data_IF_252111970362
#
_entry.id   IF_252111970362
#
_cell.length_a   1.000
_cell.length_b   1.000
_cell.length_c   1.000
_cell.angle_alpha   90.00
_cell.angle_beta   90.00
_cell.angle_gamma   90.00
#
_symmetry.space_group_name_H-M   'P 1'
#
loop_
_entity.id
_entity.type
_entity.pdbx_description
1 polymer ?
#
# COMPACT_ATOMS: atom_id res chain seq x y z
N UNK A 1 -13.40 -9.63 -7.21
CA UNK A 1 -11.79 -9.39 -7.10
C UNK A 1 -11.46 -10.13 -5.31
N UNK A 2 -10.87 -11.00 -5.02
CA UNK A 2 -10.70 -11.88 -3.42
C UNK A 2 -9.90 -10.68 -2.87
N UNK A 3 -9.52 -10.59 -1.69
CA UNK A 3 -8.83 -9.61 -0.51
C UNK A 3 -7.45 -10.39 -0.95
N UNK A 4 -6.99 -11.24 -0.98
CA UNK A 4 -5.69 -12.22 -1.66
C UNK A 4 -5.26 -11.71 -3.50
N UNK A 5 -6.17 -11.73 -4.04
CA UNK A 5 -5.90 -11.02 -5.50
C UNK A 5 -5.66 -9.36 -5.31
N UNK A 6 -6.73 -8.48 -4.74
CA UNK A 6 -6.53 -6.99 -4.39
C UNK A 6 -5.00 -7.14 -3.79
N UNK A 7 -4.66 -7.67 -2.70
CA UNK A 7 -3.23 -7.30 -1.93
C UNK A 7 -2.26 -8.18 -2.82
N UNK A 8 -2.63 -9.45 -3.61
CA UNK A 8 -1.45 -9.14 -4.54
C UNK A 8 -0.88 -8.04 -5.92
N UNK A 9 -1.95 -7.89 -6.07
CA UNK A 9 -2.04 -6.81 -7.14
C UNK A 9 -1.42 -5.54 -6.41
N UNK A 10 -1.75 -5.36 -5.32
CA UNK A 10 -1.07 -3.71 -4.65
C UNK A 10 0.25 -4.34 -4.53
N UNK A 11 0.75 -5.22 -3.90
CA UNK A 11 2.12 -5.74 -3.87
C UNK A 11 2.72 -5.43 -4.52
N UNK A 12 2.51 -6.32 -5.71
CA UNK A 12 3.73 -6.40 -6.76
C UNK A 12 3.30 -4.53 -7.55
N UNK A 13 2.44 -3.87 -7.75
CA UNK A 13 2.66 -2.57 -7.95
C UNK A 13 3.57 -1.89 -6.83
N UNK A 14 3.77 -2.25 -5.71
CA UNK A 14 4.57 -1.18 -4.47
C UNK A 14 5.84 -1.60 -5.06
N UNK A 15 6.17 -3.01 -5.47
CA UNK A 15 7.47 -3.41 -5.53
C UNK A 15 8.09 -2.66 -6.86
N UNK A 16 7.38 -3.03 -7.97
CA UNK A 16 8.02 -1.96 -9.48
C UNK A 16 7.76 -0.42 -9.02
N UNK A 17 6.68 0.01 -7.96
CA UNK A 17 6.48 1.64 -8.56
C UNK A 17 6.74 2.10 -7.02
N UNK A 18 7.41 1.51 -6.10
CA UNK A 18 7.64 1.80 -4.83
C UNK A 18 6.38 2.32 -3.51
N UNK A 19 5.50 2.39 -3.93
CA UNK A 19 4.24 2.43 -3.92
C UNK A 19 2.68 2.30 -4.48
N UNK A 20 1.61 1.95 -3.85
CA UNK A 20 0.57 1.21 -4.01
C UNK A 20 -0.63 2.13 -3.60
N UNK A 21 -2.01 2.08 -4.14
CA UNK A 21 -2.93 3.04 -3.54
C UNK A 21 -4.46 2.49 -4.07
N UNK A 22 -5.33 2.16 -3.71
CA UNK A 22 -6.08 1.59 -3.74
C UNK A 22 -7.73 2.32 -2.82
N UNK A 23 -9.01 2.37 -3.52
CA UNK A 23 -9.88 2.64 -2.73
C UNK A 23 -10.43 1.46 -2.77
N UNK A 24 -10.71 1.39 -1.06
CA UNK A 24 -11.55 0.16 -0.24
C UNK A 24 -12.48 0.89 0.36
N UNK A 25 -13.41 0.80 0.43
CA UNK A 25 -14.63 1.29 1.02
C UNK A 25 -15.09 0.64 2.41
N UNK A 26 -14.91 -0.81 2.92
CA UNK A 26 -15.06 -1.44 3.68
C UNK A 26 -14.20 -1.39 4.90
N UNK A 27 -14.10 -1.57 5.78
CA UNK A 27 -13.14 -1.65 6.92
C UNK A 27 -12.46 -2.65 7.03
N UNK A 28 -13.10 -3.72 7.17
CA UNK A 28 -12.66 -4.99 7.31
C UNK A 28 -11.93 -5.72 6.13
N UNK A 29 -12.34 -5.61 4.74
CA UNK A 29 -11.71 -5.31 3.78
C UNK A 29 -10.18 -4.88 3.73
N UNK A 30 -10.14 -3.54 4.01
CA UNK A 30 -9.04 -2.92 4.43
C UNK A 30 -8.01 -3.21 5.28
N UNK A 31 -8.62 -3.49 5.91
CA UNK A 31 -7.64 -4.77 7.51
C UNK A 31 -7.15 -5.59 6.88
N UNK A 32 -7.98 -6.56 6.25
CA UNK A 32 -7.63 -7.88 5.23
C UNK A 32 -6.48 -7.67 5.02
N UNK A 33 -6.46 -6.90 3.42
CA UNK A 33 -5.65 -6.14 2.61
C UNK A 33 -4.70 -5.81 3.13
N UNK A 34 -4.12 -4.96 4.26
CA UNK A 34 -3.23 -4.37 4.82
C UNK A 34 -2.52 -5.54 5.58
N UNK A 35 -2.99 -6.56 6.22
CA UNK A 35 -2.31 -7.89 6.54
C UNK A 35 -1.58 -8.65 5.47
N UNK A 36 -2.26 -9.04 4.41
CA UNK A 36 -1.84 -9.86 3.91
C UNK A 36 -0.89 -9.49 2.82
N UNK A 37 -0.80 -7.16 2.85
CA UNK A 37 0.17 -7.07 1.86
C UNK A 37 1.91 -7.48 2.73
N UNK A 38 1.28 -7.23 3.99
CA UNK A 38 2.46 -7.09 4.66
C UNK A 38 2.98 -8.66 5.05
N UNK A 39 2.12 -9.57 4.58
CA UNK A 39 2.61 -11.27 4.54
C UNK A 39 3.31 -11.40 3.82
N UNK A 40 3.18 -11.17 2.21
CA UNK A 40 3.70 -11.11 1.28
C UNK A 40 5.14 -10.09 1.56
N UNK A 41 5.20 -9.13 1.81
CA UNK A 41 6.25 -8.40 1.93
C UNK A 41 6.99 -9.29 2.51
N UNK A 42 7.06 -9.20 4.10
CA UNK A 42 7.44 -10.65 4.73
C UNK A 42 8.53 -11.67 4.33
N UNK A 43 7.50 -12.35 3.45
CA UNK A 43 8.11 -13.61 2.80
C UNK A 43 9.18 -13.69 1.78
N UNK A 44 9.07 -11.68 1.32
CA UNK A 44 10.26 -11.93 0.42
C UNK A 44 11.49 -10.80 0.71
N UNK A 45 11.05 -10.57 2.62
CA UNK A 45 12.21 -9.77 2.68
C UNK A 45 11.86 -8.39 2.56
N UNK A 46 11.18 -7.72 2.27
CA UNK A 46 10.64 -6.86 2.04
C UNK A 46 9.73 -5.51 3.07
N UNK A 47 10.76 -5.15 3.39
CA UNK A 47 10.32 -4.00 4.19
C UNK A 47 8.92 -2.75 3.60
N UNK A 48 7.89 -3.16 4.18
CA UNK A 48 6.25 -2.18 3.38
C UNK A 48 5.69 -1.55 5.10
N UNK A 49 5.66 -0.65 4.68
CA UNK A 49 4.19 0.48 5.43
C UNK A 49 3.03 0.61 4.77
N UNK A 50 1.94 -0.22 5.45
CA UNK A 50 0.70 0.67 5.18
C UNK A 50 -0.31 0.99 6.19
N UNK A 51 -1.00 1.63 5.34
CA UNK A 51 -2.05 2.75 5.84
C UNK A 51 -3.41 2.79 5.66
N UNK A 52 -4.45 3.11 6.60
CA UNK A 52 -5.56 3.90 5.47
C UNK A 52 -6.03 4.76 5.49
N UNK A 53 -5.91 5.95 4.68
CA UNK A 53 -6.57 7.20 4.93
C UNK A 53 -7.99 6.90 4.19
N UNK A 54 -8.93 7.80 4.95
CA UNK A 54 -9.86 8.00 4.34
C UNK A 54 -10.70 6.43 3.92
N UNK A 55 -11.43 6.14 2.77
CA UNK A 55 -11.27 4.47 2.13
C UNK A 55 -9.98 4.17 1.17
N UNK A 56 -9.24 4.58 1.36
CA UNK A 56 -7.66 4.04 0.49
C UNK A 56 -7.05 3.23 1.37
N UNK A 57 -6.52 2.32 0.70
CA UNK A 57 -5.84 1.73 1.41
C UNK A 57 -4.26 1.91 0.60
N UNK A 58 -3.35 2.22 1.64
CA UNK A 58 -1.87 2.94 0.61
C UNK A 58 -0.68 2.01 1.87
N UNK A 59 0.15 1.24 0.41
CA UNK A 59 1.35 0.92 0.50
C UNK A 59 2.77 1.31 0.01
N UNK A 60 3.17 1.34 0.70
CA UNK A 60 4.92 2.12 0.19
C UNK A 60 6.25 1.32 1.25
N UNK A 61 6.77 1.18 0.40
CA UNK A 61 7.73 0.10 0.74
C UNK A 61 8.80 1.51 1.61
N UNK A 62 9.50 0.99 2.54
CA UNK A 62 10.39 1.84 3.55
C UNK A 62 11.66 1.98 3.12
N UNK A 63 12.06 1.81 1.61
CA UNK A 63 13.27 2.55 0.72
C UNK A 63 12.74 3.34 -0.53
N UNK A 64 11.51 3.97 -0.02
CA UNK A 64 10.96 4.79 -1.51
C UNK A 64 11.41 5.89 -1.51
N UNK A 65 11.22 6.24 -2.64
CA UNK A 65 11.89 7.95 -2.54
C UNK A 65 10.97 9.13 -2.02
N UNK A 66 9.98 8.51 -2.15
CA UNK A 66 8.62 9.19 -1.15
C UNK A 66 8.88 9.60 0.17
N UNK A 67 9.81 9.13 0.80
CA UNK A 67 10.45 9.33 2.62
C UNK A 67 11.06 10.28 2.24
N UNK A 68 11.55 10.84 1.40
CA UNK A 68 12.61 11.52 1.02
C UNK A 68 12.17 13.18 0.64
N UNK A 69 10.60 13.13 0.35
CA UNK A 69 9.88 14.15 0.05
C UNK A 69 9.54 14.89 1.26
N UNK A 70 8.91 16.29 0.87
CA UNK A 70 8.13 17.22 1.78
C UNK A 70 6.55 16.15 2.00
N UNK A 71 6.10 16.21 3.13
CA UNK A 71 5.15 15.69 3.46
C UNK A 71 3.63 16.05 2.37
N UNK A 72 4.07 17.58 2.37
CA UNK A 72 2.80 18.05 1.18
C UNK A 72 2.60 17.19 -0.21
N UNK A 73 4.53 16.61 -0.94
CA UNK A 73 4.29 15.72 -1.96
C UNK A 73 4.26 14.18 -1.65
N UNK A 74 4.45 13.86 -0.47
CA UNK A 74 3.90 12.87 -0.09
C UNK A 74 2.34 12.64 -0.27
N UNK A 75 1.48 13.38 0.33
CA UNK A 75 0.03 13.31 0.17
C UNK A 75 -0.26 13.41 -1.03
N UNK A 76 0.07 14.20 -2.33
CA UNK A 76 -0.28 14.13 -3.51
C UNK A 76 0.19 13.18 -4.32
N UNK A 77 0.77 12.36 -3.99
CA UNK A 77 1.49 10.83 -4.53
C UNK A 77 0.82 9.93 -4.05
N UNK A 78 0.75 10.00 -2.60
CA UNK A 78 -0.60 8.74 -2.21
C UNK A 78 -2.19 8.92 -2.02
N UNK A 79 -2.22 9.93 -2.76
CA UNK A 79 -3.59 10.04 -2.99
C UNK A 79 -4.44 9.10 -3.92
N UNK A 80 -5.35 8.47 -4.09
CA UNK A 80 -5.69 7.50 -4.86
C UNK A 80 -6.09 8.39 -6.05
N UNK A 81 -5.38 8.08 -7.48
CA UNK A 81 -6.33 8.80 -8.99
C UNK A 81 -7.36 8.16 -9.15
#
# INVERSE_FOLDING_TARGET
MTVHDIAAQMYAECVRSEQSARSISAEDEAGAIRREIRSLARADGLRIRTARVENTVVAVRLDAKVWEQSTAIMREKLAPR
#
